data_IF_942523052751
#
_entry.id   IF_942523052751
#
_cell.length_a   1.000
_cell.length_b   1.000
_cell.length_c   1.000
_cell.angle_alpha   90.00
_cell.angle_beta   90.00
_cell.angle_gamma   90.00
#
_symmetry.space_group_name_H-M   'P 1'
#
loop_
_entity.id
_entity.type
_entity.pdbx_description
1 polymer ?
#
# COMPACT_ATOMS: atom_id res chain seq x y z
N UNK A 1 3.38 7.78 14.70
CA UNK A 1 4.00 7.10 13.61
C UNK A 1 5.79 6.99 13.97
N UNK A 2 6.21 6.23 13.32
CA UNK A 2 7.47 5.87 12.71
C UNK A 2 8.12 6.26 11.62
N UNK A 3 8.32 7.53 11.50
CA UNK A 3 8.30 7.90 9.60
C UNK A 3 7.33 7.98 8.65
N UNK A 4 6.58 8.35 9.31
CA UNK A 4 5.26 8.43 8.12
C UNK A 4 6.00 8.72 6.67
N UNK A 5 5.77 8.23 5.53
CA UNK A 5 6.30 8.15 4.30
C UNK A 5 4.97 8.63 3.31
N UNK A 6 4.41 7.86 3.31
CA UNK A 6 2.69 7.82 2.64
C UNK A 6 1.61 7.59 2.94
N UNK A 7 0.95 8.62 2.98
CA UNK A 7 -0.68 8.94 3.25
C UNK A 7 -1.80 8.61 1.80
N UNK A 8 -2.55 7.95 2.17
CA UNK A 8 -3.95 7.47 1.16
C UNK A 8 -5.00 7.98 2.27
N UNK A 9 -6.15 8.49 1.36
CA UNK A 9 -7.83 8.07 2.00
C UNK A 9 -8.00 6.51 2.03
N UNK A 10 -8.88 6.48 2.79
CA UNK A 10 -9.37 5.04 3.17
C UNK A 10 -10.87 4.90 3.34
N UNK A 11 -11.87 4.27 2.59
CA UNK A 11 -13.05 4.32 3.39
C UNK A 11 -13.69 4.51 4.38
N UNK A 12 -15.37 5.14 4.73
CA UNK A 12 -15.95 6.02 5.34
C UNK A 12 -14.89 7.31 6.15
N UNK A 13 -14.10 7.92 5.51
CA UNK A 13 -13.10 8.98 6.16
C UNK A 13 -11.94 8.29 7.04
N UNK A 14 -11.87 7.32 6.77
CA UNK A 14 -10.40 6.39 7.41
C UNK A 14 -9.14 7.26 6.85
N UNK A 15 -8.50 6.95 6.79
CA UNK A 15 -6.76 7.10 6.20
C UNK A 15 -5.77 5.61 6.67
N UNK A 16 -4.71 5.76 5.32
CA UNK A 16 -3.82 4.41 5.55
C UNK A 16 -2.49 4.84 5.24
N UNK A 17 -1.80 4.63 6.43
CA UNK A 17 -0.05 5.79 6.41
C UNK A 17 1.33 3.95 6.00
N UNK A 18 1.87 4.70 5.66
CA UNK A 18 3.30 3.67 5.33
C UNK A 18 4.29 4.44 6.02
N UNK A 19 5.04 3.50 6.63
CA UNK A 19 5.88 4.20 7.78
C UNK A 19 7.29 3.39 7.37
N UNK A 20 8.29 3.87 7.14
CA UNK A 20 9.90 3.55 7.53
C UNK A 20 10.20 2.19 8.15
N UNK A 21 9.50 2.44 9.31
CA UNK A 21 9.59 1.65 10.11
C UNK A 21 9.31 -0.11 9.60
N UNK A 22 8.96 0.01 8.28
CA UNK A 22 8.59 -1.32 8.07
C UNK A 22 6.80 -1.86 8.64
N UNK A 23 5.74 -0.83 8.14
CA UNK A 23 4.47 -1.19 8.70
C UNK A 23 3.79 -0.05 8.11
N UNK A 24 2.31 -0.78 8.00
CA UNK A 24 1.26 0.43 7.01
C UNK A 24 0.29 0.41 8.15
N UNK A 25 -0.04 1.58 8.68
CA UNK A 25 -1.14 2.15 10.04
C UNK A 25 -2.45 2.43 9.25
N UNK A 26 -3.43 1.68 9.60
CA UNK A 26 -4.75 1.93 9.54
C UNK A 26 -5.40 3.03 10.02
N UNK A 27 -5.98 3.71 9.94
CA UNK A 27 -6.68 5.05 11.18
C UNK A 27 -8.41 5.19 10.16
N UNK A 28 -9.17 4.93 11.68
CA UNK A 28 -10.60 5.68 11.64
C UNK A 28 -10.95 7.19 11.46
N UNK A 29 -12.17 7.58 10.98
CA UNK A 29 -12.33 8.79 10.49
C UNK A 29 -12.32 9.70 11.93
N UNK A 30 -12.03 9.27 13.17
CA UNK A 30 -11.85 9.62 14.29
C UNK A 30 -10.01 10.12 14.58
N UNK A 31 -9.47 9.45 13.56
CA UNK A 31 -8.17 9.97 13.60
C UNK A 31 -7.24 8.43 14.84
N UNK A 32 -8.23 7.67 15.20
CA UNK A 32 -7.90 6.83 16.23
C UNK A 32 -7.24 5.64 15.24
N UNK A 33 -6.17 4.76 15.97
CA UNK A 33 -5.35 3.84 15.18
C UNK A 33 -6.23 2.48 15.34
N UNK A 34 -6.43 1.90 13.88
CA UNK A 34 -7.64 0.91 14.36
C UNK A 34 -6.66 -0.34 14.23
N UNK A 35 -5.72 -0.34 13.27
CA UNK A 35 -4.81 -1.80 12.93
C UNK A 35 -3.84 -0.97 12.49
N UNK A 36 -2.52 -2.15 12.13
CA UNK A 36 -1.03 -2.21 11.61
C UNK A 36 -1.57 -3.38 10.36
N UNK A 37 -1.00 -3.41 8.89
CA UNK A 37 -1.28 -4.41 8.49
C UNK A 37 -0.43 -5.79 8.95
N UNK A 38 1.00 -5.27 9.34
CA UNK A 38 1.68 -6.01 9.82
C UNK A 38 1.28 -7.23 11.00
N UNK A 39 0.24 -6.45 11.96
CA UNK A 39 0.17 -7.34 13.01
C UNK A 39 -1.72 -8.16 12.45
N UNK A 40 -2.08 -6.87 12.02
CA UNK A 40 -3.43 -8.18 11.37
C UNK A 40 -2.91 -9.57 10.40
N UNK A 41 -2.21 -9.13 9.41
CA UNK A 41 -2.05 -10.37 8.26
C UNK A 41 -0.50 -11.05 8.60
N UNK A 42 0.30 -10.93 9.92
CA UNK A 42 1.26 -11.25 9.83
C UNK A 42 2.37 -10.85 8.95
N UNK A 43 2.36 -10.06 8.12
CA UNK A 43 3.01 -9.74 7.11
C UNK A 43 4.38 -8.86 7.45
N UNK A 44 4.88 -9.26 7.20
CA UNK A 44 6.99 -8.45 7.35
C UNK A 44 6.83 -7.74 5.92
N UNK A 45 7.18 -6.24 6.03
CA UNK A 45 7.54 -5.11 4.99
C UNK A 45 9.10 -5.23 4.73
N UNK A 46 9.43 -5.15 3.60
CA UNK A 46 11.07 -4.67 3.63
C UNK A 46 10.87 -3.30 3.87
N UNK A 47 10.53 -2.47 3.37
CA UNK A 47 10.35 -0.79 3.22
C UNK A 47 9.44 -0.41 2.62
N UNK A 48 8.00 -0.34 3.12
CA UNK A 48 6.88 0.27 2.65
C UNK A 48 6.71 1.29 1.91
N UNK A 49 6.75 2.07 0.86
CA UNK A 49 6.46 3.06 0.29
C UNK A 49 5.23 3.60 -0.21
N UNK A 50 4.77 3.52 -1.44
CA UNK A 50 3.09 3.71 -1.94
C UNK A 50 2.65 3.01 -1.39
N UNK A 51 1.14 3.70 -1.02
CA UNK A 51 -0.17 3.01 -0.69
C UNK A 51 -1.18 3.62 -1.22
N UNK A 52 -1.93 3.24 -1.99
CA UNK A 52 -3.41 3.21 -2.34
C UNK A 52 -4.43 2.14 -1.46
N UNK A 53 -6.13 2.73 -1.88
CA UNK A 53 -7.43 2.05 -1.67
C UNK A 53 -8.25 1.39 -2.78
N UNK A 54 -8.38 0.48 -3.01
CA UNK A 54 -8.80 0.28 -4.29
C UNK A 54 -10.74 0.49 -3.79
N UNK A 55 -11.38 0.12 -5.42
CA UNK A 55 -12.92 0.50 -4.68
C UNK A 55 -13.20 -0.26 -3.64
N UNK A 56 -12.80 -1.62 -3.44
CA UNK A 56 -13.58 -2.64 -2.67
C UNK A 56 -13.15 -2.29 -1.53
N UNK A 57 -12.18 -1.39 -0.91
CA UNK A 57 -11.24 -0.77 0.07
C UNK A 57 -10.73 -2.13 0.51
N UNK A 58 -9.85 -2.75 -0.14
CA UNK A 58 -8.95 -3.23 0.15
C UNK A 58 -7.42 -2.27 -0.04
N UNK A 59 -6.49 -3.02 0.54
CA UNK A 59 -5.36 -1.67 0.96
C UNK A 59 -3.98 -2.57 -0.23
N UNK A 60 -3.87 -1.16 -1.02
CA UNK A 60 -2.60 -1.69 -2.14
C UNK A 60 -1.19 -0.91 -1.13
N UNK A 61 -0.36 -1.82 -0.96
CA UNK A 61 1.14 -1.58 -0.89
C UNK A 61 2.34 -1.85 -1.11
N UNK A 62 3.04 -0.78 -2.27
CA UNK A 62 4.67 -0.84 -2.70
C UNK A 62 5.40 -1.04 -1.66
N UNK A 63 6.18 -2.31 -1.59
CA UNK A 63 7.33 -2.17 -1.15
C UNK A 63 8.60 -2.11 -2.41
N UNK A 64 9.24 -1.11 -1.61
CA UNK A 64 10.35 -0.55 -2.44
C UNK A 64 11.33 -1.52 -2.20
N UNK A 65 11.63 -2.07 -1.03
CA UNK A 65 13.01 -3.24 -0.88
C UNK A 65 12.65 -4.51 -1.30
N UNK A 66 11.23 -4.75 -1.06
CA UNK A 66 11.11 -6.06 -1.83
C UNK A 66 10.57 -5.96 -3.44
N UNK A 67 10.44 -4.81 -3.99
CA UNK A 67 10.45 -4.54 -5.44
C UNK A 67 8.62 -5.27 -5.79
N UNK A 68 8.18 -5.02 -4.76
CA UNK A 68 6.38 -6.18 -5.13
C UNK A 68 5.57 -5.17 -4.72
N UNK A 69 3.92 -5.35 -5.08
CA UNK A 69 2.66 -4.84 -4.79
C UNK A 69 2.32 -6.05 -4.21
N UNK A 70 1.65 -5.75 -3.15
CA UNK A 70 0.45 -6.31 -2.34
C UNK A 70 -1.06 -6.07 -2.10
N UNK A 71 -1.99 -6.44 -2.20
CA UNK A 71 -3.20 -6.10 -1.96
C UNK A 71 -3.47 -6.95 -0.43
N UNK A 72 -4.06 -6.55 0.54
CA UNK A 72 -4.18 -6.49 1.56
C UNK A 72 -5.87 -6.52 1.73
N UNK A 73 -6.85 -7.63 1.33
CA UNK A 73 -8.21 -7.55 1.50
C UNK A 73 -8.83 -7.16 3.17
N UNK A 74 -10.26 -6.93 3.15
CA UNK A 74 -10.80 -6.61 4.21
C UNK A 74 -10.67 -7.65 5.25
N UNK A 75 -11.47 -8.97 3.99
CA UNK A 75 -11.19 -10.29 4.64
C UNK A 75 -10.24 -11.53 3.95
N UNK A 76 -9.81 -11.82 4.32
CA UNK A 76 -8.74 -12.86 3.78
C UNK A 76 -7.43 -12.81 3.75
N UNK A 77 -6.67 -13.49 2.91
CA UNK A 77 -5.17 -13.84 3.23
C UNK A 77 -4.49 -12.65 2.29
N UNK A 78 -3.55 -11.94 2.57
CA UNK A 78 -2.89 -10.58 1.22
C UNK A 78 -2.43 -11.94 0.13
N UNK A 79 -2.37 -10.83 -0.82
CA UNK A 79 -2.29 -11.08 -2.32
C UNK A 79 -0.98 -10.26 -2.84
N UNK A 80 0.01 -11.41 -3.62
CA UNK A 80 0.85 -10.61 -4.25
C UNK A 80 0.37 -10.15 -5.79
N UNK A 81 -0.13 -9.13 -6.14
CA UNK A 81 -0.39 -8.54 -7.37
C UNK A 81 0.96 -8.31 -8.12
N UNK A 82 1.80 -7.89 -7.89
CA UNK A 82 2.95 -7.27 -8.87
C UNK A 82 4.44 -7.74 -7.83
N UNK A 83 5.31 -9.06 -8.81
CA UNK A 83 5.74 -9.68 -8.01
C UNK A 83 7.16 -9.58 -9.21
N UNK A 84 7.07 -8.85 -10.32
CA UNK A 84 8.36 -8.72 -11.35
C UNK A 84 8.01 -7.42 -11.95
N UNK A 85 9.51 -7.07 -12.39
CA UNK A 85 8.74 -5.71 -13.44
C UNK A 85 9.20 -4.29 -12.58
N UNK A 86 9.41 -4.32 -11.16
CA UNK A 86 9.81 -3.47 -10.27
C UNK A 86 10.99 -2.97 -10.13
N UNK A 87 11.58 -1.75 -10.10
CA UNK A 87 12.87 -1.45 -9.27
C UNK A 87 13.05 -0.88 -8.19
N UNK A 88 12.49 0.91 -8.21
CA UNK A 88 12.35 0.84 -7.07
C UNK A 88 10.72 1.64 -6.90
N UNK A 89 9.60 0.98 -6.08
CA UNK A 89 7.94 1.45 -6.33
C UNK A 89 7.95 2.73 -5.57
N UNK A 90 7.63 3.49 -5.52
CA UNK A 90 7.47 4.81 -4.56
C UNK A 90 5.82 5.57 -4.65
N UNK A 91 5.63 5.41 -5.49
CA UNK A 91 4.30 6.22 -4.91
C UNK A 91 3.08 5.61 -6.44
N UNK A 92 1.82 5.15 -5.52
CA UNK A 92 0.72 4.59 -6.47
C UNK A 92 -0.67 5.38 -6.02
N UNK A 93 -1.18 4.60 -7.40
CA UNK A 93 -2.98 5.37 -7.56
C UNK A 93 -3.60 4.36 -8.21
N UNK A 94 -4.78 3.86 -7.24
CA UNK A 94 -5.89 3.22 -8.19
C UNK A 94 -6.82 3.63 -8.59
N UNK A 95 -7.35 3.16 -9.94
CA UNK A 95 -8.40 3.81 -10.89
C UNK A 95 -9.64 3.07 -10.25
N UNK A 96 -10.62 3.78 -10.42
CA UNK A 96 -12.22 3.52 -10.09
C UNK A 96 -12.64 1.95 -11.27
N UNK A 97 -11.39 2.36 -12.59
CA UNK A 97 -11.78 0.59 -13.64
C UNK A 97 -10.76 -0.47 -13.09
N UNK A 98 -10.33 -0.27 -11.62
CA UNK A 98 -9.24 -1.45 -11.29
C UNK A 98 -8.06 -1.32 -11.85
N UNK A 99 -7.64 0.00 -12.29
CA UNK A 99 -6.16 -0.27 -13.18
C UNK A 99 -5.28 0.28 -11.67
N UNK A 100 -3.88 -0.09 -11.51
CA UNK A 100 -3.16 0.36 -10.77
C UNK A 100 -1.91 0.69 -11.17
N UNK A 101 -1.43 2.28 -10.91
CA UNK A 101 -0.43 2.93 -11.08
C UNK A 101 0.70 2.65 -10.32
N UNK A 102 1.93 2.89 -10.80
CA UNK A 102 2.95 2.47 -9.87
C UNK A 102 4.25 3.51 -10.31
N UNK A 103 4.38 4.23 -9.49
CA UNK A 103 5.85 5.17 -10.40
C UNK A 103 6.37 4.57 -9.62
N UNK A 104 7.56 4.10 -10.55
CA UNK A 104 9.22 2.97 -10.56
C UNK A 104 10.06 3.98 -10.92
N UNK A 105 10.67 4.75 -9.66
CA UNK A 105 11.88 6.14 -9.68
C UNK A 105 12.79 5.63 -9.99
N UNK A 106 13.48 3.80 -10.16
CA UNK A 106 14.79 4.05 -10.99
C UNK A 106 14.45 3.70 -12.07
N UNK A 107 13.36 3.33 -12.67
CA UNK A 107 12.55 3.14 -14.34
C UNK A 107 12.89 4.43 -15.16
N UNK A 108 12.45 5.63 -13.70
CA UNK A 108 11.75 6.81 -14.54
C UNK A 108 10.60 6.80 -14.96
N UNK A 109 9.56 5.77 -14.67
CA UNK A 109 8.41 5.58 -15.54
C UNK A 109 7.28 5.44 -14.78
N UNK A 110 6.07 5.44 -15.17
CA UNK A 110 4.42 5.15 -14.57
C UNK A 110 4.36 3.99 -15.26
N UNK A 111 4.29 2.85 -14.42
CA UNK A 111 3.90 1.45 -14.74
C UNK A 111 2.47 0.92 -14.52
N UNK A 112 1.43 0.80 -15.49
CA UNK A 112 -0.05 0.45 -15.20
C UNK A 112 0.07 -1.16 -15.09
N UNK A 113 -0.61 -1.30 -14.42
CA UNK A 113 -1.28 -2.60 -13.62
C UNK A 113 -3.14 -3.56 -13.62
N UNK A 114 -3.11 -4.48 -14.12
CA UNK A 114 -4.58 -4.72 -14.39
C UNK A 114 -4.61 -5.56 -13.73
#
# INVERSE_FOLDING_TARGET
>A
LQGPRYISPAPRGGFVVSEECGDVKVFMSSHKLLSSLSSKYGHQFGNPAGVCVDTDGSILVADEQRRTVHLFPEHGAPICLVSTGLQRPAGMACSSSGHLFVADTVENCVKVFK
#
